data_IF_837521352812
#
_entry.id   IF_837521352812
#
_cell.length_a   1.000
_cell.length_b   1.000
_cell.length_c   1.000
_cell.angle_alpha   90.00
_cell.angle_beta   90.00
_cell.angle_gamma   90.00
#
_symmetry.space_group_name_H-M   'P 1'
#
loop_
_entity.id
_entity.type
_entity.pdbx_description
1 polymer ?
#
# COMPACT_ATOMS: atom_id res chain seq x y z
N UNK A 1 -35.71 -94.07 -2.51
CA UNK A 1 -34.58 -93.48 -3.35
C UNK A 1 -34.71 -91.87 -3.33
N UNK A 2 -34.06 -91.00 -2.74
CA UNK A 2 -34.65 -89.46 -2.70
C UNK A 2 -33.49 -89.14 -3.67
N UNK A 3 -33.14 -88.13 -4.44
CA UNK A 3 -32.66 -87.66 -5.08
C UNK A 3 -32.23 -86.12 -4.33
N UNK A 4 -31.27 -85.95 -4.22
CA UNK A 4 -30.14 -84.68 -3.63
C UNK A 4 -30.95 -83.45 -4.42
N UNK A 5 -31.63 -82.59 -4.33
CA UNK A 5 -31.47 -80.77 -4.44
C UNK A 5 -30.31 -80.05 -3.60
N UNK A 6 -28.95 -79.60 -4.21
CA UNK A 6 -28.42 -78.56 -3.97
C UNK A 6 -29.24 -77.32 -3.95
N UNK A 7 -28.80 -76.57 -2.79
CA UNK A 7 -29.47 -75.36 -3.17
C UNK A 7 -28.16 -73.88 -3.67
N UNK A 8 -29.24 -73.42 -4.78
CA UNK A 8 -28.26 -72.50 -5.73
C UNK A 8 -28.19 -71.11 -5.29
N UNK A 9 -27.22 -70.65 -4.53
CA UNK A 9 -26.26 -69.27 -3.68
C UNK A 9 -27.27 -68.32 -4.70
N UNK A 10 -27.83 -67.55 -4.29
CA UNK A 10 -28.65 -65.90 -4.91
C UNK A 10 -27.53 -65.06 -4.77
N UNK A 11 -26.68 -64.81 -5.85
CA UNK A 11 -25.72 -63.74 -6.04
C UNK A 11 -26.73 -62.48 -6.20
N UNK A 12 -26.03 -61.51 -5.14
CA UNK A 12 -26.81 -60.19 -4.76
C UNK A 12 -26.00 -58.94 -5.53
N UNK A 13 -26.39 -58.83 -6.79
CA UNK A 13 -25.56 -57.61 -6.94
C UNK A 13 -25.53 -56.43 -6.86
N UNK A 14 -24.87 -56.01 -5.97
CA UNK A 14 -24.54 -54.58 -5.48
C UNK A 14 -24.61 -53.56 -6.34
N UNK A 15 -25.34 -52.37 -6.41
CA UNK A 15 -25.12 -51.57 -7.80
C UNK A 15 -24.03 -50.37 -7.31
N UNK A 16 -23.31 -50.40 -8.33
CA UNK A 16 -22.28 -49.64 -8.45
C UNK A 16 -22.06 -48.05 -8.04
N UNK A 17 -21.58 -47.45 -7.54
CA UNK A 17 -21.95 -46.19 -6.91
C UNK A 17 -21.64 -45.07 -8.25
N UNK A 18 -22.43 -43.86 -8.05
CA UNK A 18 -22.64 -43.02 -9.58
C UNK A 18 -21.41 -42.27 -9.43
N UNK A 19 -20.37 -41.94 -11.20
CA UNK A 19 -19.43 -41.17 -10.98
C UNK A 19 -19.16 -40.26 -10.75
N UNK A 20 -18.24 -39.73 -9.82
CA UNK A 20 -17.80 -38.40 -9.37
C UNK A 20 -18.50 -37.34 -10.61
N UNK A 21 -18.93 -35.75 -9.28
CA UNK A 21 -18.98 -34.65 -10.12
C UNK A 21 -17.93 -34.29 -11.45
N UNK A 22 -17.83 -33.93 -12.44
CA UNK A 22 -17.30 -33.16 -13.16
C UNK A 22 -16.36 -31.87 -12.40
N UNK A 23 -14.91 -31.92 -12.55
CA UNK A 23 -14.64 -30.91 -11.69
C UNK A 23 -15.10 -29.30 -11.91
N UNK A 24 -15.90 -29.31 -10.98
CA UNK A 24 -16.40 -27.36 -11.04
C UNK A 24 -14.97 -26.61 -11.65
N UNK A 25 -14.87 -25.66 -12.60
CA UNK A 25 -14.25 -24.67 -12.65
C UNK A 25 -13.95 -23.57 -12.30
N UNK A 26 -13.69 -23.70 -11.16
CA UNK A 26 -13.13 -22.58 -9.58
C UNK A 26 -12.51 -21.33 -10.59
N UNK A 27 -12.48 -21.07 -11.91
CA UNK A 27 -11.91 -19.80 -12.60
C UNK A 27 -13.02 -18.73 -12.61
N UNK A 28 -14.35 -19.27 -12.31
CA UNK A 28 -15.42 -18.17 -12.60
C UNK A 28 -15.59 -17.09 -11.24
N UNK A 29 -14.72 -16.75 -10.29
CA UNK A 29 -15.25 -15.94 -9.68
C UNK A 29 -13.95 -15.53 -8.35
N UNK A 30 -13.72 -14.59 -8.59
CA UNK A 30 -12.22 -14.33 -7.19
C UNK A 30 -12.98 -14.55 -6.25
N UNK A 31 -12.01 -15.22 -5.59
CA UNK A 31 -12.47 -15.64 -3.93
C UNK A 31 -12.85 -14.25 -3.39
N UNK A 32 -13.47 -14.44 -2.48
CA UNK A 32 -14.14 -13.59 -1.26
C UNK A 32 -13.62 -11.97 -1.25
N UNK A 33 -11.99 -12.63 -0.36
CA UNK A 33 -10.93 -11.40 0.02
C UNK A 33 -10.58 -11.02 -0.69
N UNK A 34 -10.53 -11.08 -2.11
CA UNK A 34 -9.91 -10.56 -3.39
C UNK A 34 -10.54 -9.32 -4.57
N UNK A 35 -12.36 -10.07 -3.62
CA UNK A 35 -13.61 -8.84 -4.54
C UNK A 35 -13.08 -7.76 -3.63
N UNK A 36 -12.74 -7.79 -2.18
CA UNK A 36 -12.86 -6.50 -1.39
C UNK A 36 -11.86 -5.95 -1.72
N UNK A 37 -10.56 -6.46 -2.43
CA UNK A 37 -9.32 -5.69 -2.16
C UNK A 37 -9.51 -5.14 -3.63
N UNK A 38 -10.25 -5.63 -4.40
CA UNK A 38 -10.12 -4.73 -5.71
C UNK A 38 -10.93 -3.74 -6.00
N UNK A 39 -12.46 -3.49 -4.97
CA UNK A 39 -13.37 -2.71 -4.60
C UNK A 39 -12.39 -1.29 -4.00
N UNK A 40 -11.57 -2.13 -3.07
CA UNK A 40 -10.55 -0.49 -2.45
C UNK A 40 -9.73 -0.08 -3.61
N UNK A 41 -8.67 -1.10 -4.68
CA UNK A 41 -8.30 -0.43 -5.49
C UNK A 41 -9.15 0.34 -6.79
N UNK A 42 -10.16 0.11 -6.63
CA UNK A 42 -10.79 0.84 -7.47
C UNK A 42 -11.54 2.14 -6.87
N UNK A 43 -12.20 2.02 -5.88
CA UNK A 43 -12.32 3.14 -4.83
C UNK A 43 -11.91 4.57 -3.84
N UNK A 44 -10.57 3.86 -3.80
CA UNK A 44 -9.61 4.44 -2.86
C UNK A 44 -8.78 5.71 -3.79
N UNK A 45 -8.48 6.69 -3.30
CA UNK A 45 -7.67 7.75 -3.37
C UNK A 45 -6.36 7.54 -3.79
N UNK A 46 -6.34 6.68 -5.06
CA UNK A 46 -4.70 5.91 -5.06
C UNK A 46 -4.22 6.85 -6.17
N UNK A 47 -2.57 6.70 -6.39
CA UNK A 47 -2.38 7.49 -7.61
C UNK A 47 -0.83 7.42 -8.07
N UNK A 48 -1.16 7.08 -8.82
CA UNK A 48 0.47 7.27 -9.58
C UNK A 48 2.04 8.36 -9.14
N UNK A 49 2.75 8.04 -8.51
CA UNK A 49 3.49 9.52 -8.45
C UNK A 49 4.47 9.13 -9.20
N UNK A 50 5.34 8.31 -10.03
CA UNK A 50 6.11 8.30 -11.11
C UNK A 50 6.74 6.42 -11.19
N UNK A 51 6.86 6.16 -12.72
CA UNK A 51 7.26 5.20 -13.10
C UNK A 51 8.52 4.79 -13.10
N UNK A 52 9.92 4.12 -12.86
CA UNK A 52 10.93 3.52 -13.34
C UNK A 52 10.64 2.23 -13.45
N UNK A 53 11.24 1.77 -14.90
CA UNK A 53 11.07 0.47 -14.74
C UNK A 53 9.77 -0.08 -14.42
N UNK A 54 10.41 -1.59 -13.67
CA UNK A 54 9.34 -2.00 -12.96
C UNK A 54 8.75 -1.60 -11.72
N UNK A 55 9.24 -0.70 -11.32
CA UNK A 55 8.59 0.10 -10.06
C UNK A 55 7.61 1.48 -10.08
N UNK A 56 7.16 1.41 -9.39
CA UNK A 56 5.56 1.93 -9.37
C UNK A 56 5.54 2.61 -7.89
N UNK A 57 5.74 3.72 -7.89
CA UNK A 57 5.40 4.72 -6.86
C UNK A 57 4.06 5.22 -6.57
N UNK A 58 3.58 4.72 -5.86
CA UNK A 58 1.64 4.67 -5.34
C UNK A 58 1.59 5.49 -4.34
N UNK A 59 1.00 6.55 -4.17
CA UNK A 59 0.18 7.95 -3.27
C UNK A 59 -0.83 7.01 -2.35
N UNK A 60 -1.15 6.39 -1.56
CA UNK A 60 -1.75 5.91 -1.03
C UNK A 60 -3.13 6.96 -0.30
N UNK A 61 -4.03 6.56 0.25
CA UNK A 61 -5.19 7.60 0.86
C UNK A 61 -4.48 8.22 2.00
N UNK A 62 -3.56 7.80 2.70
CA UNK A 62 -3.63 8.34 3.61
C UNK A 62 -2.39 9.42 3.71
N UNK A 63 -2.23 9.73 2.36
CA UNK A 63 -0.51 10.19 1.91
C UNK A 63 0.67 9.76 1.86
N UNK A 64 0.47 8.60 2.69
CA UNK A 64 2.12 7.43 2.55
C UNK A 64 2.29 6.93 0.58
N UNK A 65 3.48 6.85 0.62
CA UNK A 65 3.87 6.67 -0.55
C UNK A 65 4.15 4.85 -0.71
N UNK A 66 4.17 4.33 -1.29
CA UNK A 66 4.10 2.71 -1.22
C UNK A 66 5.16 2.77 -3.04
N UNK A 67 5.56 1.70 -2.82
CA UNK A 67 6.22 1.20 -4.26
C UNK A 67 5.81 -0.43 -4.43
N UNK A 68 5.30 -0.39 -5.66
CA UNK A 68 4.95 -1.99 -6.17
C UNK A 68 6.01 -1.92 -7.50
N UNK A 69 6.73 -3.12 -7.12
CA UNK A 69 7.25 -3.58 -8.26
C UNK A 69 6.62 -4.99 -9.02
N UNK A 70 6.95 -4.84 -9.97
CA UNK A 70 6.80 -5.95 -10.96
C UNK A 70 7.65 -6.83 -11.53
N UNK A 71 7.33 -8.46 -10.96
CA UNK A 71 8.47 -8.97 -11.28
C UNK A 71 7.61 -10.39 -11.53
N UNK A 72 8.41 -11.61 -11.61
CA UNK A 72 8.12 -12.64 -11.46
C UNK A 72 6.93 -12.77 -10.08
N UNK A 73 7.25 -12.32 -9.32
CA UNK A 73 6.61 -12.48 -7.44
C UNK A 73 6.47 -10.87 -7.70
N UNK A 74 5.22 -10.26 -8.02
CA UNK A 74 4.97 -8.72 -7.47
C UNK A 74 4.92 -8.81 -5.86
N UNK A 75 5.63 -7.26 -6.03
CA UNK A 75 5.49 -6.78 -4.73
C UNK A 75 5.43 -5.71 -3.89
N UNK A 76 4.84 -5.44 -2.61
CA UNK A 76 4.28 -4.06 -2.28
C UNK A 76 5.01 -3.46 -1.28
N UNK A 77 5.29 -2.34 -0.79
CA UNK A 77 5.91 -1.96 0.90
C UNK A 77 4.99 -1.61 1.49
N UNK A 78 3.93 -1.54 1.11
CA UNK A 78 2.55 -1.51 2.28
C UNK A 78 2.59 -2.20 3.27
N UNK A 79 1.95 -1.97 4.54
CA UNK A 79 1.74 -2.91 5.49
C UNK A 79 1.04 -4.38 5.31
N UNK A 80 0.01 -4.17 4.17
CA UNK A 80 -0.56 -5.52 3.73
C UNK A 80 -0.01 -6.58 3.37
N UNK A 81 0.03 -7.79 4.26
CA UNK A 81 1.02 -8.90 3.64
C UNK A 81 0.74 -9.76 2.74
N UNK A 82 -0.45 -9.92 2.10
CA UNK A 82 -1.31 -10.02 1.18
C UNK A 82 -1.43 -9.91 -0.35
N UNK A 83 -1.20 -10.58 -0.81
CA UNK A 83 -0.38 -10.70 -2.43
C UNK A 83 -1.56 -11.59 -3.53
N UNK A 84 -1.95 -10.21 -3.94
CA UNK A 84 -2.18 -9.08 -4.80
C UNK A 84 -2.58 -8.19 -3.64
N UNK A 85 -1.91 -7.43 -3.12
CA UNK A 85 -2.53 -6.02 -2.30
C UNK A 85 -2.93 -5.20 -3.47
N UNK A 86 -4.16 -4.36 -2.55
CA UNK A 86 -5.22 -3.15 -3.00
C UNK A 86 -4.20 -2.54 -3.89
N UNK A 87 -2.78 -2.03 -3.62
CA UNK A 87 -1.97 -1.16 -4.29
C UNK A 87 -1.66 -1.75 -5.15
N UNK A 88 -1.27 -3.21 -5.69
CA UNK A 88 -0.36 -4.24 -6.75
C UNK A 88 -2.36 -3.92 -7.76
N UNK A 89 -3.17 -4.12 -7.15
CA UNK A 89 -4.39 -4.22 -7.79
C UNK A 89 -4.62 -3.21 -8.72
N UNK A 90 -4.65 -2.13 -7.87
CA UNK A 90 -4.39 -0.80 -8.35
C UNK A 90 -3.30 -0.22 -10.31
N UNK A 91 -2.37 -0.92 -9.83
CA UNK A 91 -1.36 -0.85 -10.66
C UNK A 91 -1.54 -1.91 -11.82
N UNK A 92 -2.46 -2.73 -11.57
CA UNK A 92 -3.39 -3.91 -12.80
C UNK A 92 -3.97 -2.94 -13.04
N UNK A 93 -5.08 -2.69 -12.55
CA UNK A 93 -6.70 -2.11 -13.19
C UNK A 93 -6.89 -0.90 -13.53
N UNK A 94 -5.70 -0.41 -12.96
CA UNK A 94 -6.19 1.39 -13.19
C UNK A 94 -4.77 1.98 -13.88
N UNK A 95 -3.97 1.38 -13.34
CA UNK A 95 -2.36 2.34 -14.12
C UNK A 95 -1.72 1.67 -15.59
N UNK A 96 -2.80 0.06 -15.77
CA UNK A 96 -1.97 -1.05 -16.45
C UNK A 96 -3.06 -1.03 -17.66
N UNK A 97 -4.82 -0.88 -16.92
CA UNK A 97 -5.40 -0.84 -17.47
C UNK A 97 -5.77 -2.69 -17.93
N UNK A 98 -5.18 -3.35 -17.11
CA UNK A 98 -6.14 -5.25 -17.24
C UNK A 98 -7.29 -4.99 -17.00
N UNK A 99 -7.83 -5.89 -17.87
CA UNK A 99 -9.38 -6.11 -17.39
C UNK A 99 -9.77 -6.99 -15.96
N UNK A 100 -10.97 -6.48 -15.87
CA UNK A 100 -11.01 -7.17 -14.46
C UNK A 100 -11.44 -8.88 -14.18
N UNK A 101 -11.86 -9.30 -15.43
CA UNK A 101 -11.62 -10.64 -15.91
C UNK A 101 -9.92 -11.62 -16.69
N UNK A 102 -9.41 -10.57 -16.35
CA UNK A 102 -7.59 -11.33 -16.33
C UNK A 102 -7.16 -12.48 -15.14
N UNK A 103 -6.99 -13.42 -15.76
CA UNK A 103 -5.84 -14.31 -14.75
C UNK A 103 -4.97 -14.09 -13.91
N UNK A 104 -4.28 -12.49 -14.88
CA UNK A 104 -2.92 -12.01 -14.04
C UNK A 104 -3.20 -11.48 -12.41
N UNK A 105 -4.32 -10.89 -12.53
CA UNK A 105 -5.34 -10.12 -11.23
C UNK A 105 -5.40 -11.02 -9.74
N UNK A 106 -5.19 -12.27 -10.19
CA UNK A 106 -5.39 -13.21 -8.88
C UNK A 106 -4.25 -14.42 -8.52
N UNK A 107 -3.31 -14.18 -9.42
CA UNK A 107 -2.10 -14.46 -8.97
C UNK A 107 -1.01 -14.12 -8.54
N UNK A 108 -0.27 -14.86 -7.66
CA UNK A 108 0.60 -14.13 -6.65
C UNK A 108 2.40 -14.46 -7.39
N UNK A 109 2.16 -15.41 -8.71
CA UNK A 109 3.28 -14.89 -9.63
C UNK A 109 2.57 -14.97 -11.04
N UNK A 110 3.20 -13.98 -11.72
CA UNK A 110 3.44 -13.63 -12.99
C UNK A 110 4.39 -14.90 -13.67
N UNK A 111 4.01 -15.11 -14.69
CA UNK A 111 4.91 -16.11 -15.96
C UNK A 111 5.41 -14.56 -17.09
N UNK A 112 6.64 -15.12 -17.86
CA UNK A 112 7.24 -14.30 -18.45
C UNK A 112 6.23 -13.14 -19.52
N UNK A 113 5.49 -13.79 -19.89
CA UNK A 113 4.75 -12.95 -21.58
C UNK A 113 3.54 -12.32 -20.46
N UNK A 114 3.12 -12.93 -19.30
CA UNK A 114 1.96 -12.13 -18.54
C UNK A 114 3.32 -10.59 -17.48
N UNK A 115 4.64 -10.96 -17.59
CA UNK A 115 5.33 -10.13 -17.18
C UNK A 115 5.66 -8.72 -18.12
N UNK A 116 5.89 -9.17 -19.23
CA UNK A 116 6.40 -8.51 -20.14
C UNK A 116 5.39 -7.85 -20.97
N UNK A 117 4.31 -8.15 -20.80
CA UNK A 117 3.14 -7.52 -21.24
C UNK A 117 2.80 -6.25 -20.68
N UNK A 118 2.90 -6.46 -19.02
CA UNK A 118 2.99 -5.63 -17.91
C UNK A 118 3.47 -4.50 -17.85
N UNK A 119 4.66 -4.48 -18.63
CA UNK A 119 6.22 -3.88 -17.81
C UNK A 119 6.23 -3.52 -19.29
N UNK A 120 5.37 -3.49 -20.54
CA UNK A 120 5.36 -2.80 -22.01
C UNK A 120 3.90 -1.82 -21.85
N UNK A 121 2.95 -1.96 -21.14
CA UNK A 121 1.86 -1.83 -21.06
C UNK A 121 2.44 0.18 -21.10
N UNK A 122 1.27 0.63 -21.77
CA UNK A 122 1.25 2.18 -21.64
C UNK A 122 0.28 2.29 -19.61
N UNK A 123 0.83 4.02 -19.27
CA UNK A 123 0.57 3.80 -18.12
C UNK A 123 -0.95 5.21 -18.21
N UNK A 124 -1.77 4.87 -17.41
CA UNK A 124 -3.15 5.46 -18.12
C UNK A 124 -2.81 6.85 -17.40
N UNK A 125 -3.05 7.60 -18.05
CA UNK A 125 -2.46 9.42 -17.44
C UNK A 125 -4.21 10.08 -16.64
N UNK A 126 -4.63 9.34 -16.72
CA UNK A 126 -5.82 9.67 -15.48
C UNK A 126 -5.27 9.30 -13.95
N UNK A 127 -4.85 8.16 -13.87
CA UNK A 127 -4.32 7.96 -12.56
C UNK A 127 -2.89 8.57 -11.81
N UNK A 128 -2.39 9.59 -12.73
CA UNK A 128 -0.95 10.25 -12.48
C UNK A 128 -1.39 10.83 -12.05
N UNK A 129 -0.73 10.72 -10.40
CA UNK A 129 -0.95 12.82 -9.81
C UNK A 129 -0.63 13.79 -10.14
N UNK A 130 -1.25 14.74 -9.74
CA UNK A 130 -0.41 16.37 -9.95
C UNK A 130 0.97 16.50 -9.84
N UNK A 131 1.16 17.35 -11.17
CA UNK A 131 2.63 17.63 -11.02
C UNK A 131 3.11 18.68 -9.90
N UNK A 132 2.49 18.96 -9.02
CA UNK A 132 3.01 19.64 -7.87
C UNK A 132 2.96 18.14 -7.08
N UNK A 133 2.36 17.67 -6.74
CA UNK A 133 2.56 16.25 -6.09
C UNK A 133 3.77 15.48 -6.11
N UNK A 134 3.87 15.39 -7.43
CA UNK A 134 5.13 14.62 -8.02
C UNK A 134 6.43 15.36 -7.58
N UNK A 135 6.43 16.57 -7.97
CA UNK A 135 7.72 17.25 -7.78
C UNK A 135 8.00 17.53 -6.21
N UNK A 136 7.01 17.38 -5.56
CA UNK A 136 7.22 16.99 -4.08
C UNK A 136 7.70 15.60 -3.74
N UNK A 137 7.10 14.82 -4.28
CA UNK A 137 7.48 13.19 -4.00
C UNK A 137 8.90 13.52 -4.29
N UNK A 138 9.66 13.89 -5.68
CA UNK A 138 10.86 13.61 -6.06
C UNK A 138 12.08 14.41 -5.28
N UNK A 139 11.46 15.30 -5.10
CA UNK A 139 12.72 16.52 -3.71
C UNK A 139 12.55 15.37 -2.69
N UNK A 140 11.28 15.02 -1.86
CA UNK A 140 12.08 13.94 -0.60
C UNK A 140 12.47 13.04 -0.86
N UNK A 141 12.08 11.96 -2.37
CA UNK A 141 13.04 10.89 -2.47
C UNK A 141 14.39 11.01 -3.22
N UNK A 142 14.69 11.98 -3.44
CA UNK A 142 16.47 12.66 -3.64
C UNK A 142 16.91 12.54 -2.36
N UNK A 143 16.41 13.46 -1.31
CA UNK A 143 16.77 13.99 0.41
C UNK A 143 17.02 12.16 1.25
N UNK A 144 16.07 11.64 0.48
CA UNK A 144 16.20 10.45 2.06
C UNK A 144 17.08 9.01 0.85
N UNK A 145 17.22 9.38 -0.28
CA UNK A 145 18.26 9.09 -1.22
C UNK A 145 19.71 9.21 -0.45
N UNK A 146 19.88 10.34 -0.31
CA UNK A 146 21.10 10.93 -0.09
C UNK A 146 21.36 10.93 1.38
N UNK A 147 20.37 10.75 2.33
CA UNK A 147 20.37 10.57 3.94
C UNK A 147 20.47 9.03 4.43
N UNK A 148 19.74 8.09 3.84
CA UNK A 148 19.67 7.27 4.21
C UNK A 148 19.78 6.05 2.66
N UNK A 149 20.69 5.79 2.65
CA UNK A 149 21.11 4.96 1.92
C UNK A 149 21.01 3.31 1.90
N UNK A 150 21.36 2.99 3.30
CA UNK A 150 21.46 1.14 3.66
C UNK A 150 19.74 1.39 3.86
N UNK A 151 18.75 2.09 3.69
CA UNK A 151 17.10 2.13 4.19
C UNK A 151 17.28 2.45 5.93
N UNK A 152 17.96 2.73 6.64
CA UNK A 152 18.09 3.05 8.12
C UNK A 152 18.51 4.53 8.37
N UNK A 153 17.44 5.41 8.85
CA UNK A 153 16.77 6.44 9.50
C UNK A 153 18.69 6.90 10.31
N UNK A 154 19.21 7.99 9.74
CA UNK A 154 20.23 8.96 10.50
C UNK A 154 20.17 8.57 12.21
N UNK A 155 21.23 8.53 12.70
CA UNK A 155 21.07 7.89 14.12
C UNK A 155 20.59 9.29 14.58
N UNK A 156 20.42 9.45 15.91
CA UNK A 156 19.44 10.96 16.46
C UNK A 156 20.89 12.02 16.77
N UNK A 157 21.20 13.09 16.30
CA UNK A 157 21.97 13.81 16.75
C UNK A 157 21.39 15.63 17.31
N UNK A 158 21.93 15.16 18.75
CA UNK A 158 22.43 16.07 19.63
C UNK A 158 22.62 18.10 18.79
N UNK A 159 22.72 18.84 18.89
CA UNK A 159 23.27 20.07 18.54
C UNK A 159 24.02 20.48 19.92
N UNK A 160 25.28 20.68 19.55
CA UNK A 160 26.47 21.06 20.49
C UNK A 160 25.81 22.00 21.66
N UNK A 161 25.91 21.41 22.59
CA UNK A 161 25.63 22.34 23.78
C UNK A 161 23.92 21.90 23.91
N UNK A 162 23.35 21.39 23.48
CA UNK A 162 21.75 20.90 23.93
C UNK A 162 21.76 19.68 25.18
N UNK A 163 20.79 20.33 25.67
CA UNK A 163 21.07 19.17 27.60
C UNK A 163 19.59 18.70 27.37
N UNK A 164 19.66 17.52 27.69
CA UNK A 164 18.54 16.46 28.25
C UNK A 164 17.04 17.19 28.89
N UNK A 165 15.97 17.12 28.22
CA UNK A 165 14.86 17.68 29.34
C UNK A 165 14.52 16.70 30.31
N UNK A 166 15.08 15.86 31.07
CA UNK A 166 14.98 15.17 31.80
C UNK A 166 16.04 15.15 32.80
N UNK A 167 17.52 14.48 32.42
CA UNK A 167 18.61 14.89 33.81
C UNK A 167 19.18 15.80 33.40
N UNK A 168 19.52 17.01 32.57
CA UNK A 168 19.90 18.31 32.33
C UNK A 168 21.62 18.16 31.81
N UNK A 169 21.39 16.68 31.77
CA UNK A 169 23.07 16.72 31.19
C UNK A 169 22.98 16.92 29.33
N UNK A 170 24.21 17.35 29.15
CA UNK A 170 24.27 17.66 27.52
C UNK A 170 24.49 16.45 26.87
N UNK A 171 23.90 16.83 26.10
CA UNK A 171 23.46 15.36 25.32
C UNK A 171 24.94 15.39 24.16
N UNK A 172 25.52 16.27 23.55
CA UNK A 172 26.52 15.99 22.76
C UNK A 172 27.84 15.41 23.40
N UNK A 173 28.34 15.11 22.35
CA UNK A 173 29.46 13.73 22.66
C UNK A 173 29.18 12.63 23.55
N UNK A 174 28.14 12.55 24.35
CA UNK A 174 27.32 11.34 25.21
C UNK A 174 27.59 10.00 23.82
N UNK A 175 27.75 8.96 24.64
CA UNK A 175 27.73 7.45 23.72
C UNK A 175 26.37 6.81 24.34
N UNK A 176 25.29 7.95 25.02
CA UNK A 176 23.88 7.63 25.43
C UNK A 176 23.35 7.35 23.62
N UNK A 177 22.53 6.57 23.93
CA UNK A 177 21.73 6.58 23.02
C UNK A 177 20.35 7.42 23.06
N UNK A 178 20.70 8.40 21.99
CA UNK A 178 19.26 9.70 22.05
C UNK A 178 18.27 9.03 20.84
N UNK A 179 16.83 9.52 21.44
CA UNK A 179 15.63 9.37 20.65
C UNK A 179 14.95 10.79 20.70
N UNK A 180 14.69 10.79 19.61
CA UNK A 180 13.74 12.36 19.01
C UNK A 180 12.33 11.74 19.32
N UNK A 181 11.32 13.47 19.77
CA UNK A 181 9.95 13.22 19.46
C UNK A 181 9.52 13.31 18.09
N UNK A 182 8.83 12.07 17.28
CA UNK A 182 8.63 12.56 15.84
C UNK A 182 7.75 13.61 15.58
N UNK A 183 7.28 14.62 16.43
CA UNK A 183 6.31 15.85 16.28
C UNK A 183 7.31 17.21 16.38
N UNK A 184 7.94 17.27 17.76
CA UNK A 184 8.87 18.52 18.06
C UNK A 184 10.29 18.10 17.96
N UNK A 185 11.15 17.17 17.21
CA UNK A 185 12.14 16.60 16.94
C UNK A 185 13.39 16.82 17.74
N UNK A 186 13.05 17.23 18.95
CA UNK A 186 13.93 17.33 20.27
C UNK A 186 14.14 16.01 20.63
N UNK A 187 15.48 16.03 21.22
CA UNK A 187 16.47 14.63 21.79
C UNK A 187 16.03 15.02 22.80
N UNK A 188 16.47 13.37 23.23
CA UNK A 188 16.42 12.70 24.76
C UNK A 188 17.19 11.96 24.87
N UNK A 189 17.65 11.22 25.75
CA UNK A 189 18.01 9.85 26.07
C UNK A 189 17.25 9.15 26.05
N UNK A 190 17.33 8.14 25.77
CA UNK A 190 16.27 6.70 25.41
C UNK A 190 16.34 6.22 26.96
N UNK A 191 17.13 6.12 27.72
CA UNK A 191 16.84 6.04 29.36
C UNK A 191 16.23 6.92 30.49
N UNK A 192 16.30 8.36 29.78
CA UNK A 192 15.35 9.10 30.48
C UNK A 192 14.17 9.61 29.75
N UNK A 193 13.76 8.87 28.68
CA UNK A 193 12.66 8.57 28.08
C UNK A 193 12.01 7.39 28.96
N UNK A 194 12.12 6.41 28.80
CA UNK A 194 12.24 5.21 29.59
C UNK A 194 11.89 5.25 30.86
N UNK A 195 12.38 5.90 31.56
CA UNK A 195 12.22 6.14 32.96
C UNK A 195 10.90 7.32 33.48
N UNK A 196 11.14 8.36 32.55
CA UNK A 196 9.61 9.46 32.17
C UNK A 196 8.16 8.14 31.88
N UNK A 197 8.53 6.87 31.27
CA UNK A 197 7.23 6.23 30.44
C UNK A 197 6.74 5.49 31.75
N UNK A 198 7.82 5.39 32.87
CA UNK A 198 7.97 4.25 34.39
C UNK A 198 7.06 4.97 35.64
N UNK A 199 7.30 6.18 35.43
CA UNK A 199 6.49 7.55 36.36
C UNK A 199 5.30 7.46 35.76
N UNK A 200 5.24 7.99 34.37
CA UNK A 200 3.71 8.13 34.01
C UNK A 200 2.92 7.26 34.28
N UNK A 201 1.63 7.68 34.67
CA UNK A 201 0.35 6.69 35.15
C UNK A 201 -0.70 6.54 33.82
N UNK A 202 -0.25 6.65 32.62
CA UNK A 202 -0.98 6.79 31.97
C UNK A 202 -0.37 5.54 30.83
N UNK A 203 -1.41 4.82 30.09
CA UNK A 203 -1.43 3.29 29.13
C UNK A 203 -0.12 3.93 28.12
N UNK A 204 0.20 4.86 27.72
CA UNK A 204 0.73 5.44 26.22
C UNK A 204 1.45 6.34 26.95
N UNK A 205 2.80 6.13 26.56
CA UNK A 205 4.14 7.41 26.69
C UNK A 205 3.86 8.63 25.91
N UNK A 206 4.27 9.93 26.42
CA UNK A 206 3.97 10.91 25.83
C UNK A 206 5.29 11.69 26.00
N UNK A 207 5.61 12.66 24.54
CA UNK A 207 6.84 13.16 24.97
C UNK A 207 6.94 14.49 26.13
N UNK A 208 7.90 14.51 26.91
CA UNK A 208 7.82 15.18 27.92
C UNK A 208 7.93 16.99 27.70
N UNK A 209 8.37 17.73 26.50
CA UNK A 209 8.10 18.90 26.29
C UNK A 209 6.74 19.08 25.43
N UNK A 210 6.51 18.41 24.33
CA UNK A 210 4.92 18.73 23.19
C UNK A 210 3.37 17.87 24.25
N UNK A 211 4.16 16.90 24.85
CA UNK A 211 3.00 15.91 25.59
C UNK A 211 2.13 15.60 24.26
N UNK A 212 2.51 16.01 23.14
CA UNK A 212 2.12 14.67 21.99
C UNK A 212 2.48 13.06 22.37
N UNK A 213 1.38 12.10 22.00
CA UNK A 213 1.56 11.08 21.97
C UNK A 213 3.35 10.40 21.56
N UNK A 214 4.08 10.03 22.32
CA UNK A 214 5.30 9.39 21.61
C UNK A 214 5.27 8.44 20.49
N UNK A 215 5.94 8.15 19.66
CA UNK A 215 5.99 7.21 18.18
C UNK A 215 7.24 7.37 17.96
N UNK A 216 7.31 6.14 17.31
CA UNK A 216 9.07 5.42 17.08
C UNK A 216 8.94 6.30 15.82
N UNK A 217 10.29 6.96 16.04
CA UNK A 217 10.80 7.72 14.87
C UNK A 217 10.89 6.78 13.43
N UNK A 218 11.34 5.38 13.77
CA UNK A 218 11.38 4.80 12.52
C UNK A 218 10.21 4.22 12.03
N UNK A 219 9.44 4.05 13.52
CA UNK A 219 7.58 3.77 12.37
C UNK A 219 7.27 5.35 11.75
N UNK A 220 7.42 6.48 12.01
CA UNK A 220 6.92 7.15 11.57
C UNK A 220 7.41 7.48 10.04
N UNK A 221 8.66 7.72 10.03
CA UNK A 221 9.24 7.80 9.33
C UNK A 221 9.69 7.00 7.94
N UNK A 222 9.21 5.69 8.61
CA UNK A 222 9.05 4.57 6.98
C UNK A 222 8.86 4.80 5.92
N UNK A 223 8.15 5.88 5.59
CA UNK A 223 7.76 6.04 4.25
C UNK A 223 8.05 7.61 3.87
N UNK A 224 7.40 7.95 2.77
CA UNK A 224 7.21 9.69 2.59
C UNK A 224 5.94 9.18 2.92
N UNK A 225 5.69 10.70 3.59
CA UNK A 225 4.68 10.85 3.38
C UNK A 225 4.29 12.35 3.12
N UNK A 226 2.94 12.39 1.94
CA UNK A 226 2.48 14.00 0.94
C UNK A 226 1.24 14.01 1.45
N UNK A 227 0.51 13.89 3.10
CA UNK A 227 -0.39 13.98 3.43
C UNK A 227 -0.29 15.68 3.42
N UNK A 228 0.22 16.20 4.42
CA UNK A 228 0.28 17.89 4.28
C UNK A 228 0.11 18.72 2.73
N UNK A 229 0.46 18.37 1.72
CA UNK A 229 0.03 18.40 0.41
C UNK A 229 -0.72 18.14 -0.66
N UNK A 230 -1.67 17.34 -0.34
CA UNK A 230 -3.02 16.34 -0.89
C UNK A 230 -3.80 16.93 -0.92
N UNK A 231 -3.98 18.66 -0.16
CA UNK A 231 -5.12 19.11 -0.02
C UNK A 231 -5.35 20.29 -0.92
N UNK A 232 -4.20 20.32 -2.08
CA UNK A 232 -3.85 21.48 -3.10
C UNK A 232 -4.55 20.78 -4.32
N UNK A 233 -5.01 19.33 -4.27
CA UNK A 233 -5.19 18.89 -5.74
C UNK A 233 -6.45 18.63 -5.73
N UNK A 234 -7.32 19.08 -5.24
CA UNK A 234 -9.26 19.18 -5.11
C UNK A 234 -9.70 20.07 -5.84
N UNK A 235 -9.15 21.15 -6.12
CA UNK A 235 -10.13 22.59 -6.79
C UNK A 235 -9.20 22.22 -8.16
N UNK A 236 -8.78 21.88 -8.61
CA UNK A 236 -8.26 21.19 -10.25
C UNK A 236 -9.24 20.24 -10.89
N UNK A 237 -9.51 19.76 -10.70
CA UNK A 237 -10.80 18.24 -10.84
C UNK A 237 -12.34 18.50 -11.44
N UNK A 238 -12.41 20.11 -10.39
CA UNK A 238 -13.87 20.21 -10.82
C UNK A 238 -13.80 21.25 -11.18
N UNK A 239 -13.36 21.81 -12.25
CA UNK A 239 -13.32 23.10 -13.34
C UNK A 239 -13.31 22.78 -14.62
N UNK A 240 -13.40 21.44 -15.17
CA UNK A 240 -13.67 21.03 -16.41
C UNK A 240 -14.92 20.53 -16.87
N UNK A 241 -15.81 20.11 -16.28
CA UNK A 241 -17.51 20.12 -16.40
C UNK A 241 -18.38 21.54 -16.28
N UNK A 242 -18.21 22.62 -17.09
CA UNK A 242 -18.86 23.66 -17.64
C UNK A 242 -18.99 24.40 -18.66
N UNK A 243 -18.32 23.75 -19.68
CA UNK A 243 -19.07 24.20 -21.42
C UNK A 243 -19.73 23.16 -22.07
N UNK A 244 -20.73 23.38 -21.95
CA UNK A 244 -21.34 22.79 -23.38
C UNK A 244 -22.89 22.88 -22.80
N UNK A 245 -24.00 23.61 -23.90
CA UNK A 245 -25.03 24.47 -23.68
C UNK A 245 -25.48 25.72 -23.14
N UNK A 246 -25.91 26.48 -24.17
CA UNK A 246 -26.69 26.84 -24.88
C UNK A 246 -26.70 27.82 -25.86
N UNK A 247 -27.08 27.81 -27.12
CA UNK A 247 -27.46 29.26 -28.20
C UNK A 247 -27.75 29.03 -29.50
N UNK A 248 -28.81 28.16 -29.98
CA UNK A 248 -29.28 28.31 -31.43
C UNK A 248 -30.34 29.53 -30.96
N UNK A 249 -29.91 30.41 -32.09
CA UNK A 249 -31.32 31.60 -32.09
C UNK A 249 -30.74 32.06 -33.42
N UNK A 250 -31.83 32.08 -34.34
CA UNK A 250 -32.05 32.54 -35.26
C UNK A 250 -32.54 33.51 -35.32
N UNK A 251 -32.33 35.20 -36.17
CA UNK A 251 -32.98 35.84 -36.60
C UNK A 251 -31.76 36.83 -37.69
N UNK A 252 -32.74 37.57 -38.84
CA UNK A 252 -32.14 38.33 -39.98
C UNK A 252 -32.34 39.98 -39.92
N UNK A 253 -32.22 40.42 -41.41
CA UNK A 253 -31.86 41.44 -41.33
C UNK A 253 -30.37 41.92 -41.43
N UNK A 254 -30.09 42.42 -42.52
CA UNK A 254 -30.16 43.17 -43.43
C UNK A 254 -29.80 43.22 -45.39
#
# INVERSE_FOLDING_TARGET
MNPSHHPSASNSATPRPPPPPPPTDHHQYPPEPLTERVLRALEHRLRLLHRSNSDFFILGATGNVYTVTLATAPSCTCPDRTTPCKHILFVYIRVLLVSLDDPCLWRTTLDSNQLIRLLTAPVSPETVASVSIRQRFQELYLIRAATCPDGKLPPVQAEEGSACPVCLEDMSGSDRKLVACATCKNPIHEDCLLAWKRSSRRRSTSCVICRTRWRDRAEQERYINLSAYIGQDQDTNNVVLDHQHVGEDYCGEI
#
